data_IF_349544073075
#
_entry.id   IF_349544073075
#
_cell.length_a   1.000
_cell.length_b   1.000
_cell.length_c   1.000
_cell.angle_alpha   90.00
_cell.angle_beta   90.00
_cell.angle_gamma   90.00
#
_symmetry.space_group_name_H-M   'P 1'
#
loop_
_entity.id
_entity.type
_entity.pdbx_description
1 polymer ?
#
# COMPACT_ATOMS: atom_id res chain seq x y z
N UNK A 1 1.37 9.24 11.96
CA UNK A 1 2.02 8.06 11.47
C UNK A 1 3.58 8.99 10.64
N UNK A 2 4.10 8.72 11.42
CA UNK A 2 5.84 9.39 11.39
C UNK A 2 6.31 8.27 9.91
N UNK A 3 7.00 8.25 8.88
CA UNK A 3 7.65 7.69 8.37
C UNK A 3 8.95 6.74 8.81
N UNK A 4 9.84 6.96 10.16
CA UNK A 4 10.40 6.08 11.39
C UNK A 4 9.20 5.09 11.52
N UNK A 5 8.41 5.17 12.08
CA UNK A 5 7.03 4.38 12.73
C UNK A 5 6.45 3.65 11.37
N UNK A 6 6.79 4.40 9.85
CA UNK A 6 6.46 3.11 8.93
C UNK A 6 7.34 2.14 8.89
N UNK A 7 8.35 2.52 8.82
CA UNK A 7 9.81 1.74 8.59
C UNK A 7 9.57 1.17 9.76
N UNK A 8 9.62 0.93 11.03
CA UNK A 8 9.34 0.00 12.02
C UNK A 8 8.42 -1.11 12.31
N UNK A 9 6.75 -0.36 11.64
CA UNK A 9 5.60 -1.43 11.35
C UNK A 9 5.72 -2.20 10.21
N UNK A 10 6.93 -2.15 9.05
CA UNK A 10 7.57 -3.15 8.36
C UNK A 10 8.07 -4.58 8.90
N UNK A 11 8.38 -4.50 10.46
CA UNK A 11 8.72 -5.73 10.88
C UNK A 11 8.09 -6.43 11.34
N UNK A 12 6.60 -6.17 11.71
CA UNK A 12 5.34 -6.46 12.09
C UNK A 12 4.98 -7.81 11.23
N UNK A 13 4.00 -8.82 11.42
CA UNK A 13 3.68 -9.39 10.53
C UNK A 13 1.97 -9.25 9.72
N UNK A 14 1.89 -8.01 10.52
CA UNK A 14 0.54 -7.38 10.11
C UNK A 14 0.32 -6.02 10.23
N UNK A 15 -0.21 -5.11 9.08
CA UNK A 15 -0.20 -4.02 9.40
C UNK A 15 -0.82 -3.04 10.51
N UNK A 16 -0.52 -2.31 11.34
CA UNK A 16 -1.24 -1.48 12.43
C UNK A 16 -2.72 -1.65 12.31
N UNK A 17 -3.54 -1.64 13.07
CA UNK A 17 -4.49 -1.05 13.41
C UNK A 17 -4.99 0.82 13.32
N UNK A 18 -5.62 0.90 11.63
CA UNK A 18 -5.68 2.34 11.77
C UNK A 18 -4.61 3.05 10.79
N UNK A 19 -4.09 2.54 10.19
CA UNK A 19 -3.48 2.90 8.71
C UNK A 19 -4.27 3.30 7.99
N UNK A 20 -4.38 4.39 7.20
CA UNK A 20 -5.21 4.24 5.78
C UNK A 20 -5.16 3.75 4.72
N UNK A 21 -6.08 3.34 3.85
CA UNK A 21 -6.18 2.36 2.66
C UNK A 21 -4.70 2.47 2.03
N UNK A 22 -4.25 3.73 1.45
CA UNK A 22 -2.97 3.65 1.39
C UNK A 22 -1.84 3.50 1.90
N UNK A 23 -1.75 3.71 3.04
CA UNK A 23 -0.92 3.46 4.03
C UNK A 23 -0.67 1.83 3.81
N UNK A 24 -1.71 1.40 3.75
CA UNK A 24 -1.75 0.25 4.13
C UNK A 24 -1.28 -0.99 2.60
N UNK A 25 -1.94 -0.18 1.57
CA UNK A 25 -1.44 -0.56 0.51
C UNK A 25 0.51 -0.69 0.36
N UNK A 26 0.76 0.74 0.66
CA UNK A 26 2.18 0.64 1.08
C UNK A 26 3.12 -0.30 1.78
N UNK A 27 2.41 -0.47 2.85
CA UNK A 27 3.27 -1.58 4.12
C UNK A 27 3.09 -3.07 3.03
N UNK A 28 1.91 -3.68 2.53
CA UNK A 28 1.98 -4.46 1.63
C UNK A 28 2.90 -4.77 0.35
N UNK A 29 2.90 -3.88 -0.19
CA UNK A 29 3.91 -3.85 -1.20
C UNK A 29 5.09 -3.69 -0.99
N UNK A 30 6.02 -3.34 0.16
CA UNK A 30 6.95 -3.40 0.79
C UNK A 30 7.05 -4.59 1.55
N UNK A 31 6.10 -5.75 1.48
CA UNK A 31 6.06 -7.15 1.94
C UNK A 31 6.19 -8.08 0.43
N UNK A 32 5.99 -7.50 -0.21
CA UNK A 32 6.09 -8.16 -1.50
C UNK A 32 4.35 -8.56 -1.83
N UNK A 33 3.60 -8.23 -0.94
CA UNK A 33 1.82 -8.51 -1.27
C UNK A 33 0.97 -7.86 -2.22
N UNK A 34 2.01 -7.96 -3.24
CA UNK A 34 1.25 -6.60 -4.59
C UNK A 34 -0.57 -7.06 -4.99
N UNK A 35 -0.97 -8.24 -4.59
CA UNK A 35 -2.30 -8.44 -4.52
C UNK A 35 -3.26 -7.66 -3.34
N UNK A 36 -2.44 -8.06 -2.55
CA UNK A 36 -3.27 -7.33 -0.66
C UNK A 36 -2.71 -5.53 -0.94
N UNK A 37 -1.71 -5.06 -1.49
CA UNK A 37 -1.24 -3.52 -1.77
C UNK A 37 -2.69 -2.93 -2.56
N UNK A 38 -2.62 -4.21 -3.83
CA UNK A 38 -3.86 -3.34 -5.06
C UNK A 38 -5.11 -3.41 -4.29
N UNK A 39 -5.50 -4.29 -3.51
CA UNK A 39 -6.85 -4.09 -2.84
C UNK A 39 -7.04 -2.95 -1.83
N UNK A 40 -5.86 -2.94 -1.55
CA UNK A 40 -5.72 -1.71 -0.10
C UNK A 40 -6.28 -0.78 -0.51
N UNK A 41 -5.45 -0.13 -1.66
CA UNK A 41 -5.64 0.85 -2.41
C UNK A 41 -6.23 1.02 -3.43
N UNK A 42 -7.52 -0.15 -3.59
CA UNK A 42 -8.54 0.41 -4.36
C UNK A 42 -9.63 0.36 -3.66
N UNK A 43 -9.92 0.04 -2.51
CA UNK A 43 -10.74 0.71 -1.69
C UNK A 43 -10.49 2.10 -1.26
N UNK A 44 -9.24 3.06 -1.28
CA UNK A 44 -9.03 4.71 -1.06
C UNK A 44 -9.77 4.87 -2.72
N UNK A 45 -11.21 5.26 -2.89
CA UNK A 45 -11.62 5.56 -4.40
C UNK A 45 -11.53 7.26 -4.94
N UNK A 46 -10.68 7.80 -3.89
CA UNK A 46 -10.30 9.18 -4.11
C UNK A 46 -9.09 9.85 -4.77
N UNK A 47 -9.36 10.36 -5.30
CA UNK A 47 -8.14 11.03 -5.80
C UNK A 47 -6.92 11.00 -5.99
N UNK A 48 -6.19 10.13 -4.93
CA UNK A 48 -4.92 9.83 -4.08
C UNK A 48 -5.09 8.34 -4.66
N UNK A 49 -6.09 7.66 -4.47
CA UNK A 49 -6.03 6.14 -5.36
C UNK A 49 -6.22 6.44 -6.48
N UNK A 50 -6.79 7.15 -7.45
CA UNK A 50 -6.25 7.40 -9.01
C UNK A 50 -4.73 7.31 -9.35
N UNK A 51 -3.87 7.95 -8.29
CA UNK A 51 -2.58 8.56 -8.95
C UNK A 51 -1.63 7.00 -8.28
N UNK A 52 -2.43 6.01 -7.70
CA UNK A 52 -1.59 4.99 -7.17
C UNK A 52 -2.16 3.79 -8.95
N UNK A 53 -3.34 3.98 -9.19
CA UNK A 53 -3.71 3.09 -10.29
C UNK A 53 -3.21 3.28 -11.76
N UNK A 54 -3.04 5.37 -11.76
CA UNK A 54 -2.54 5.30 -13.21
C UNK A 54 -0.65 5.10 -12.74
N UNK A 55 -0.02 4.88 -11.97
CA UNK A 55 1.81 4.70 -11.97
C UNK A 55 1.63 2.55 -12.04
N UNK A 56 0.62 2.14 -11.82
CA UNK A 56 0.78 0.57 -11.77
C UNK A 56 0.50 -0.24 -12.97
N UNK A 57 0.03 0.17 -14.37
CA UNK A 57 0.18 -0.28 -15.26
C UNK A 57 1.40 -0.50 -16.68
N UNK A 58 2.54 -0.08 -15.54
CA UNK A 58 3.62 -0.24 -16.29
C UNK A 58 4.39 -1.81 -15.79
N UNK A 59 3.65 -2.82 -15.03
CA UNK A 59 4.40 -3.69 -14.77
C UNK A 59 4.21 -5.15 -14.72
N UNK A 60 3.53 -5.19 -16.12
CA UNK A 60 2.58 -6.78 -16.68
C UNK A 60 2.98 -7.12 -17.92
N UNK A 61 4.67 -6.45 -18.43
CA UNK A 61 4.69 -7.18 -19.25
C UNK A 61 5.68 -8.23 -19.04
N UNK A 62 5.86 -9.70 -18.47
CA UNK A 62 7.03 -10.80 -18.84
C UNK A 62 6.18 -11.87 -18.53
#
# INVERSE_FOLDING_TARGET
>A
MTLDEFRQSLTATEPPAGLTHALAGLWWDAKGGWTRAHESAQQDEGVEGAWVHAYGQKSQTY
#
